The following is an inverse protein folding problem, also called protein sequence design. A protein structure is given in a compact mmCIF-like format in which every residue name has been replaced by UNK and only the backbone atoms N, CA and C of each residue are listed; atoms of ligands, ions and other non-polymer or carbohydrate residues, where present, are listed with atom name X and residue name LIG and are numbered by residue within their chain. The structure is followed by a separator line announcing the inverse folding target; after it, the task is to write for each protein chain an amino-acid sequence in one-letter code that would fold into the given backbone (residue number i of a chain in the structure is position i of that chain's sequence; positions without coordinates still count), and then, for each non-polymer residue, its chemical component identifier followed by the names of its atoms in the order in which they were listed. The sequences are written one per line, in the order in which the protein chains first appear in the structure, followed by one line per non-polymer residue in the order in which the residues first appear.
data_IF_185250643301
#
_entry.id   IF_185250643301
#
_cell.length_a   1.000
_cell.length_b   1.000
_cell.length_c   1.000
_cell.angle_alpha   90.00
_cell.angle_beta   90.00
_cell.angle_gamma   90.00
#
_symmetry.space_group_name_H-M   'P 1'
#
loop_
_entity.id
_entity.type
_entity.pdbx_description
1 polymer ?
#
# COMPACT_ATOMS: atom_id res chain seq x y z
N UNK A 1 7.80 -2.90 50.64
CA UNK A 1 7.92 -1.91 49.58
C UNK A 1 7.80 -0.41 50.09
N UNK A 2 9.27 -0.01 50.24
CA UNK A 2 8.89 1.25 50.82
C UNK A 2 8.44 2.15 49.28
N UNK A 3 7.04 3.06 49.62
CA UNK A 3 6.63 3.70 48.73
C UNK A 3 8.13 5.00 48.46
N UNK A 4 8.68 4.61 48.23
CA UNK A 4 9.73 5.64 47.34
C UNK A 4 9.06 7.03 46.67
N UNK A 5 9.03 7.87 47.38
CA UNK A 5 8.21 9.32 47.59
C UNK A 5 8.93 10.36 46.44
N UNK A 6 8.64 10.59 45.17
CA UNK A 6 9.00 10.87 44.33
C UNK A 6 9.96 12.53 44.78
N UNK A 7 11.13 12.92 44.76
CA UNK A 7 11.71 13.82 45.54
C UNK A 7 11.69 15.13 44.70
N UNK A 8 11.36 16.16 45.25
CA UNK A 8 11.35 17.79 44.73
C UNK A 8 12.47 17.84 43.57
N UNK A 9 13.60 17.36 43.66
CA UNK A 9 14.45 17.46 42.55
C UNK A 9 14.46 16.29 41.84
N UNK A 10 13.74 15.08 41.74
CA UNK A 10 13.71 14.65 40.65
C UNK A 10 12.53 15.06 39.73
N UNK A 11 11.50 16.10 40.59
CA UNK A 11 10.74 16.40 39.66
C UNK A 11 11.20 17.82 38.83
N UNK A 12 11.93 18.26 39.60
CA UNK A 12 12.51 19.51 38.86
C UNK A 12 13.56 18.98 37.57
N UNK A 13 14.55 17.86 37.59
CA UNK A 13 15.12 17.33 36.67
C UNK A 13 13.92 17.17 35.46
N UNK A 14 13.05 16.27 35.19
CA UNK A 14 12.07 15.59 34.86
C UNK A 14 11.67 16.71 33.88
N UNK A 15 10.84 18.14 34.43
CA UNK A 15 10.20 18.84 33.87
C UNK A 15 11.33 19.64 32.87
N UNK A 16 12.77 20.13 33.74
CA UNK A 16 14.12 20.30 32.92
C UNK A 16 14.08 18.94 31.36
N UNK A 17 13.78 18.34 31.66
CA UNK A 17 14.19 17.29 30.33
C UNK A 17 13.48 17.13 29.63
N UNK A 18 12.09 17.51 29.96
CA UNK A 18 10.68 17.58 28.96
C UNK A 18 10.96 18.60 28.52
N UNK A 19 11.28 19.59 28.93
CA UNK A 19 11.34 21.12 28.02
C UNK A 19 12.52 21.05 27.13
N UNK A 20 13.62 20.72 27.17
CA UNK A 20 14.61 20.53 26.56
C UNK A 20 14.39 19.64 25.32
N UNK A 21 13.84 18.38 25.66
CA UNK A 21 13.37 17.42 24.40
C UNK A 21 12.24 18.15 23.71
N UNK A 22 11.50 18.64 24.01
CA UNK A 22 10.10 19.43 23.61
C UNK A 22 10.92 20.33 22.42
N UNK A 23 11.90 21.18 23.52
CA UNK A 23 12.28 22.51 22.50
C UNK A 23 12.84 21.71 21.03
N UNK A 24 13.61 20.56 21.06
CA UNK A 24 14.46 19.95 20.21
C UNK A 24 13.33 19.29 19.20
N UNK A 25 12.24 18.53 19.81
CA UNK A 25 11.18 18.09 19.08
C UNK A 25 10.60 19.22 17.60
N UNK A 26 10.13 20.52 18.47
CA UNK A 26 9.98 21.29 17.53
C UNK A 26 10.76 21.92 16.46
N UNK A 27 12.65 22.20 16.54
CA UNK A 27 13.33 22.17 16.16
C UNK A 27 13.32 21.38 14.76
N UNK A 28 13.42 19.87 15.15
CA UNK A 28 13.52 18.96 14.30
C UNK A 28 11.98 18.71 13.58
N UNK A 29 11.06 19.19 14.31
CA UNK A 29 9.46 18.99 13.44
C UNK A 29 9.53 19.87 12.34
N UNK A 30 10.08 21.39 12.52
CA UNK A 30 9.95 22.71 11.41
C UNK A 30 11.03 22.21 10.39
N UNK A 31 12.06 21.48 10.19
CA UNK A 31 12.60 20.81 9.49
C UNK A 31 12.20 19.83 8.72
N UNK A 32 11.38 18.74 9.37
CA UNK A 32 10.52 18.08 8.23
C UNK A 32 9.19 19.14 8.14
N UNK A 33 8.73 19.64 8.28
CA UNK A 33 7.60 20.65 8.01
C UNK A 33 8.25 21.43 6.65
N UNK A 34 9.72 21.68 6.93
CA UNK A 34 10.02 22.81 5.64
C UNK A 34 10.03 21.84 4.27
N UNK A 35 11.01 20.67 4.50
CA UNK A 35 10.95 19.17 3.21
C UNK A 35 9.99 18.89 2.87
N UNK A 36 8.85 18.60 3.51
CA UNK A 36 7.67 18.67 3.30
C UNK A 36 6.94 19.41 2.44
N UNK A 37 7.07 20.96 3.17
CA UNK A 37 6.69 22.34 2.02
C UNK A 37 7.54 21.87 1.09
N UNK A 38 8.62 21.67 0.25
CA UNK A 38 9.23 21.91 -0.24
C UNK A 38 8.63 20.67 -1.57
N UNK A 39 8.34 19.59 -1.30
CA UNK A 39 7.70 18.51 -2.07
C UNK A 39 6.58 19.01 -2.22
N UNK A 40 5.36 19.50 -1.56
CA UNK A 40 4.14 19.64 -1.98
C UNK A 40 4.07 21.18 -2.73
N UNK A 41 4.87 22.00 -2.91
CA UNK A 41 5.31 23.21 -4.14
C UNK A 41 5.30 22.85 -5.31
N UNK A 42 5.79 21.38 -5.43
CA UNK A 42 5.41 20.77 -6.98
C UNK A 42 4.22 20.50 -7.37
N UNK A 43 3.26 20.24 -6.15
CA UNK A 43 1.72 19.79 -6.38
C UNK A 43 0.64 20.78 -6.89
N UNK A 44 1.38 22.27 -5.83
CA UNK A 44 0.60 23.24 -5.74
C UNK A 44 0.37 24.22 -7.13
N UNK A 45 2.12 23.54 -7.57
CA UNK A 45 2.21 24.55 -8.85
C UNK A 45 1.83 23.90 -10.14
N UNK A 46 1.24 22.73 -9.98
CA UNK A 46 1.22 21.79 -11.29
C UNK A 46 -0.09 22.33 -11.92
N UNK A 47 0.08 22.21 -13.05
CA UNK A 47 -1.40 22.97 -14.21
C UNK A 47 -2.53 21.33 -13.73
N UNK A 48 -3.79 22.34 -13.39
CA UNK A 48 -5.16 21.29 -13.01
C UNK A 48 -5.71 21.32 -14.68
N UNK A 49 -6.29 20.42 -15.13
CA UNK A 49 -6.46 19.84 -16.24
C UNK A 49 -7.77 19.26 -15.55
N UNK A 50 -9.20 19.40 -16.60
CA UNK A 50 -10.26 18.72 -15.97
C UNK A 50 -10.97 18.76 -17.48
N UNK A 51 -10.70 17.35 -17.76
CA UNK A 51 -11.22 16.31 -18.81
C UNK A 51 -11.31 17.50 -20.29
N UNK A 52 -10.10 18.25 -20.27
CA UNK A 52 -9.83 19.30 -21.82
C UNK A 52 -8.33 18.61 -22.34
N UNK A 53 -9.27 18.02 -23.51
CA UNK A 53 -8.38 17.13 -24.34
C UNK A 53 -7.18 18.25 -24.99
N UNK A 54 -7.72 19.66 -25.40
CA UNK A 54 -6.76 21.05 -26.11
C UNK A 54 -5.31 21.19 -25.00
N UNK A 55 -5.80 21.34 -23.39
CA UNK A 55 -5.12 21.39 -22.85
C UNK A 55 -4.34 20.95 -22.61
N UNK A 56 -4.47 19.70 -21.94
CA UNK A 56 -3.59 18.10 -21.75
C UNK A 56 -2.72 18.16 -23.30
N UNK A 57 -3.30 18.06 -24.39
CA UNK A 57 -2.26 17.76 -25.57
C UNK A 57 -1.50 19.28 -25.72
N UNK A 58 -1.84 20.45 -25.78
CA UNK A 58 -1.06 21.79 -25.66
C UNK A 58 0.52 21.33 -24.33
N UNK A 59 -0.12 22.01 -23.14
CA UNK A 59 0.63 21.08 -22.34
C UNK A 59 1.70 19.75 -22.68
N UNK A 60 1.28 18.72 -22.82
CA UNK A 60 2.62 17.59 -23.40
C UNK A 60 3.50 18.16 -24.59
N UNK A 61 2.94 19.53 -26.14
CA UNK A 61 3.82 19.91 -26.72
C UNK A 61 4.64 20.91 -26.08
N UNK A 62 4.40 21.69 -25.38
CA UNK A 62 4.77 22.68 -24.24
C UNK A 62 5.77 22.44 -23.65
N UNK A 63 5.87 21.44 -23.03
CA UNK A 63 6.69 20.76 -22.31
C UNK A 63 6.72 21.74 -20.76
N UNK A 64 4.65 21.32 -20.14
CA UNK A 64 4.20 22.60 -18.98
C UNK A 64 4.65 21.54 -18.16
N UNK A 65 5.55 21.13 -18.08
CA UNK A 65 6.13 20.22 -16.38
C UNK A 65 5.01 19.32 -15.81
N UNK A 66 5.11 19.57 -14.60
CA UNK A 66 3.99 18.69 -13.93
C UNK A 66 2.39 19.06 -13.81
N UNK A 67 1.66 17.88 -13.67
CA UNK A 67 0.48 18.48 -14.09
C UNK A 67 -0.74 17.00 -13.85
N UNK A 68 -1.60 17.36 -12.91
CA UNK A 68 -2.75 16.79 -12.23
C UNK A 68 -3.99 16.98 -13.58
N UNK A 69 -4.38 15.86 -13.88
CA UNK A 69 -5.40 15.87 -14.84
C UNK A 69 -6.91 14.72 -15.12
N UNK A 70 -7.47 15.13 -14.59
CA UNK A 70 -8.91 14.50 -14.09
C UNK A 70 -9.61 14.23 -14.96
N UNK A 71 -9.66 12.46 -15.77
CA UNK A 71 -10.17 12.26 -17.19
C UNK A 71 -10.26 10.69 -16.58
N UNK A 72 -11.27 9.87 -17.92
CA UNK A 72 -11.89 8.27 -18.33
C UNK A 72 -10.29 8.13 -18.52
N UNK A 73 -9.84 6.91 -18.01
CA UNK A 73 -8.87 6.16 -18.80
C UNK A 73 -9.93 4.97 -19.27
N UNK A 74 -9.76 4.37 -20.66
CA UNK A 74 -10.32 3.77 -21.35
C UNK A 74 -9.30 2.96 -22.14
N UNK A 75 -9.40 1.25 -21.76
CA UNK A 75 -9.23 0.27 -22.63
C UNK A 75 -9.69 0.64 -24.36
N UNK A 76 -8.98 0.72 -25.61
CA UNK A 76 -9.50 0.91 -26.83
C UNK A 76 -9.94 -0.42 -27.32
N UNK A 77 -9.34 -1.66 -27.48
CA UNK A 77 -9.36 -2.73 -27.62
C UNK A 77 -9.28 -3.67 -26.25
N UNK A 78 -10.29 -3.67 -26.31
CA UNK A 78 -10.81 -4.74 -24.86
C UNK A 78 -10.51 -6.23 -24.80
N UNK A 79 -10.22 -6.80 -24.36
CA UNK A 79 -9.84 -8.48 -24.37
C UNK A 79 -10.65 -9.50 -23.49
N UNK A 80 -11.03 -10.67 -23.83
CA UNK A 80 -11.06 -11.51 -23.56
C UNK A 80 -11.48 -13.15 -23.32
N UNK A 81 -11.37 -14.03 -22.77
CA UNK A 81 -11.14 -15.23 -23.22
C UNK A 81 -12.74 -15.97 -22.96
N UNK A 82 -12.61 -17.05 -23.91
CA UNK A 82 -13.90 -17.20 -24.54
C UNK A 82 -14.81 -18.24 -23.94
N UNK A 83 -14.05 -18.41 -22.36
CA UNK A 83 -14.84 -18.95 -21.32
C UNK A 83 -15.81 -18.42 -20.60
N UNK A 84 -15.30 -16.74 -20.42
CA UNK A 84 -15.99 -15.90 -19.46
C UNK A 84 -16.44 -15.32 -20.37
N UNK A 85 -17.79 -14.24 -20.17
CA UNK A 85 -18.27 -13.21 -19.91
C UNK A 85 -17.88 -12.09 -19.94
N UNK A 86 -18.01 -10.72 -20.61
CA UNK A 86 -17.71 -9.45 -20.26
C UNK A 86 -16.01 -9.31 -21.14
N UNK A 87 -15.50 -8.09 -20.89
CA UNK A 87 -14.51 -7.26 -21.48
C UNK A 87 -14.12 -7.01 -20.35
N UNK A 88 -12.22 -6.47 -20.68
CA UNK A 88 -11.75 -6.23 -19.98
C UNK A 88 -10.08 -5.59 -20.40
N UNK A 89 -10.16 -4.43 -19.88
CA UNK A 89 -9.02 -3.76 -20.38
C UNK A 89 -7.04 -4.68 -20.16
N UNK A 90 -7.51 -5.82 -19.27
CA UNK A 90 -6.31 -7.30 -18.86
C UNK A 90 -7.54 -8.11 -18.21
N UNK A 91 -7.23 -9.10 -18.78
CA UNK A 91 -7.40 -10.11 -17.96
C UNK A 91 -6.34 -11.59 -18.06
N UNK A 92 -6.42 -12.44 -17.09
CA UNK A 92 -5.33 -13.40 -16.67
C UNK A 92 -6.35 -14.58 -16.11
N UNK A 93 -6.36 -15.70 -16.40
CA UNK A 93 -6.36 -16.89 -16.52
C UNK A 93 -5.62 -17.73 -15.62
N UNK A 94 -5.57 -18.23 -14.73
CA UNK A 94 -4.32 -18.65 -13.56
C UNK A 94 -5.21 -20.57 -13.49
N UNK A 95 -4.56 -21.57 -14.07
CA UNK A 95 -4.75 -22.71 -13.54
C UNK A 95 -4.14 -23.46 -12.70
N UNK A 96 -5.10 -24.11 -11.97
CA UNK A 96 -4.91 -24.37 -10.45
C UNK A 96 -4.79 -26.05 -10.69
N UNK A 97 -4.46 -27.02 -10.23
CA UNK A 97 -4.82 -28.34 -9.87
C UNK A 97 -4.75 -28.46 -8.05
N UNK A 98 -5.68 -29.52 -7.70
CA UNK A 98 -5.76 -30.09 -6.30
C UNK A 98 -4.77 -31.32 -6.10
N UNK A 99 -3.95 -30.53 -5.04
CA UNK A 99 -2.86 -31.26 -4.73
C UNK A 99 -3.10 -32.13 -2.88
N UNK A 100 -2.75 -32.99 -3.05
CA UNK A 100 -2.17 -33.69 -1.36
C UNK A 100 -0.92 -33.22 -1.15
N UNK A 101 -0.99 -32.74 0.05
CA UNK A 101 0.19 -32.06 0.44
C UNK A 101 0.65 -33.16 1.97
N UNK A 102 1.52 -33.12 2.51
CA UNK A 102 1.51 -33.50 3.84
C UNK A 102 2.94 -32.44 4.67
N UNK A 103 2.46 -32.32 6.05
CA UNK A 103 3.42 -31.43 6.49
C UNK A 103 3.65 -31.88 8.20
N UNK A 104 4.92 -31.86 8.46
CA UNK A 104 5.11 -32.74 10.26
C UNK A 104 4.71 -31.35 10.94
N UNK A 105 3.83 -32.14 11.89
CA UNK A 105 3.67 -30.56 13.05
C UNK A 105 4.11 -31.58 14.24
N UNK A 106 4.66 -30.11 15.56
CA UNK A 106 4.82 -30.94 16.64
C UNK A 106 4.04 -30.58 17.72
N UNK A 107 3.17 -31.53 18.16
CA UNK A 107 2.24 -31.28 19.11
C UNK A 107 2.88 -32.07 20.69
N UNK A 108 1.97 -31.56 21.56
CA UNK A 108 2.88 -31.52 23.13
C UNK A 108 1.58 -32.23 23.72
N UNK A 109 1.61 -33.16 24.33
CA UNK A 109 0.59 -34.00 25.60
C UNK A 109 1.38 -34.32 26.71
N UNK A 110 0.33 -34.40 27.96
CA UNK A 110 0.46 -34.63 28.83
C UNK A 110 0.82 -35.86 29.39
N UNK A 111 1.71 -37.14 29.69
CA UNK A 111 2.17 -38.02 29.80
C UNK A 111 1.69 -38.43 31.43
N UNK A 112 1.06 -39.49 31.41
CA UNK A 112 0.89 -40.24 32.81
C UNK A 112 1.71 -39.72 34.06
N UNK A 113 2.82 -38.96 34.05
CA UNK A 113 3.17 -38.94 34.93
C UNK A 113 3.08 -37.29 35.67
N UNK A 114 2.22 -36.88 34.64
CA UNK A 114 1.92 -35.36 34.90
C UNK A 114 3.32 -34.29 34.26
N UNK A 115 3.97 -34.91 33.30
CA UNK A 115 4.92 -34.38 32.51
C UNK A 115 4.74 -33.59 31.17
N UNK A 116 5.06 -32.45 30.65
CA UNK A 116 4.80 -32.26 28.95
C UNK A 116 5.81 -33.26 28.22
N UNK A 117 5.33 -33.79 27.15
CA UNK A 117 5.98 -34.43 25.88
C UNK A 117 5.57 -33.60 25.09
N UNK A 118 6.70 -33.48 23.99
CA UNK A 118 6.25 -33.63 22.62
C UNK A 118 6.61 -34.60 21.92
N UNK A 119 5.83 -34.49 20.29
CA UNK A 119 5.82 -35.31 19.15
C UNK A 119 5.35 -34.95 17.95
N UNK A 120 5.86 -35.52 17.09
CA UNK A 120 5.99 -35.12 16.01
C UNK A 120 4.81 -35.98 14.87
N UNK A 121 3.55 -35.04 14.47
CA UNK A 121 2.48 -36.01 13.57
C UNK A 121 2.65 -35.62 12.46
N UNK A 122 2.34 -36.83 11.43
CA UNK A 122 2.37 -35.95 10.09
C UNK A 122 0.71 -35.65 9.79
N UNK A 123 0.53 -34.15 9.14
CA UNK A 123 -0.59 -34.31 8.89
C UNK A 123 -0.91 -34.12 7.25
N UNK A 124 -1.97 -34.89 6.98
CA UNK A 124 -2.39 -34.42 5.25
C UNK A 124 -3.20 -33.54 5.03
N UNK A 125 -2.72 -32.71 4.04
CA UNK A 125 -3.72 -31.31 4.23
C UNK A 125 -3.67 -31.18 2.39
N UNK A 126 -5.19 -30.61 1.57
CA UNK A 126 -5.09 -30.61 -0.01
C UNK A 126 -5.23 -28.98 0.01
N UNK A 127 -4.54 -28.58 -0.83
CA UNK A 127 -4.55 -26.98 -1.21
C UNK A 127 -4.63 -27.30 -3.04
N UNK A 128 -5.38 -26.28 -3.46
CA UNK A 128 -5.22 -25.54 -4.85
C UNK A 128 -3.83 -25.50 -5.37
N UNK A 129 -3.16 -25.54 -6.32
CA UNK A 129 -1.96 -25.50 -6.25
C UNK A 129 -1.80 -24.66 -8.00
N UNK A 130 -0.91 -23.90 -7.59
CA UNK A 130 -0.45 -23.24 -9.42
C UNK A 130 0.01 -23.79 -10.30
N UNK A 131 -0.01 -24.11 -11.60
CA UNK A 131 0.35 -24.70 -12.60
C UNK A 131 1.12 -23.97 -13.90
N UNK A 132 -0.34 -23.34 -14.13
CA UNK A 132 0.17 -21.71 -15.22
C UNK A 132 -0.78 -20.68 -15.13
N UNK A 133 -0.12 -19.78 -15.75
CA UNK A 133 -0.88 -18.79 -16.55
C UNK A 133 -1.08 -18.34 -17.99
N UNK A 134 -2.17 -17.57 -18.04
CA UNK A 134 -2.26 -17.46 -19.48
C UNK A 134 -2.71 -15.60 -19.03
N UNK A 135 -2.38 -14.66 -19.92
CA UNK A 135 -2.33 -13.31 -19.83
C UNK A 135 -2.99 -12.55 -21.27
N UNK A 136 -3.91 -11.46 -21.35
CA UNK A 136 -4.22 -11.18 -22.44
C UNK A 136 -4.73 -9.43 -21.67
N UNK A 137 -4.21 -8.67 -22.24
CA UNK A 137 -3.73 -7.17 -22.15
C UNK A 137 -4.33 -6.41 -23.72
N UNK A 138 -4.89 -5.51 -23.40
CA UNK A 138 -5.85 -4.17 -24.47
C UNK A 138 -3.84 -3.64 -25.04
N UNK A 139 -4.28 -2.93 -26.22
CA UNK A 139 -2.36 -2.97 -26.86
C UNK A 139 -2.30 -1.26 -26.44
N UNK A 140 -3.90 -0.47 -26.71
CA UNK A 140 -3.73 1.04 -26.48
C UNK A 140 -5.18 1.03 -25.68
N UNK A 141 -4.48 2.21 -25.21
CA UNK A 141 -5.36 2.79 -24.15
C UNK A 141 -5.87 4.57 -24.68
N UNK A 142 -7.05 4.85 -24.32
CA UNK A 142 -7.35 6.49 -24.21
C UNK A 142 -7.47 6.70 -22.56
N UNK A 143 -7.13 8.23 -22.72
CA UNK A 143 -6.97 8.72 -21.55
C UNK A 143 -6.91 10.29 -22.13
N UNK A 144 -7.23 11.05 -21.30
CA UNK A 144 -8.67 12.56 -21.55
C UNK A 144 -8.28 12.94 -23.41
N UNK A 145 -9.28 11.93 -23.93
CA UNK A 145 -9.33 11.32 -25.21
C UNK A 145 -7.83 11.71 -26.06
N UNK A 146 -6.47 11.43 -25.87
CA UNK A 146 -5.33 11.15 -26.16
C UNK A 146 -4.79 9.20 -26.23
N UNK A 147 -4.21 8.93 -27.04
CA UNK A 147 -4.14 7.51 -26.85
C UNK A 147 -2.88 7.28 -26.32
N UNK A 148 -2.43 6.32 -25.61
CA UNK A 148 -1.05 5.59 -25.66
C UNK A 148 -1.01 4.24 -25.15
N UNK A 149 -0.02 3.58 -25.39
CA UNK A 149 0.44 2.33 -25.56
C UNK A 149 0.21 2.00 -23.89
N UNK A 150 -0.60 0.72 -24.06
CA UNK A 150 -1.00 -0.71 -22.94
C UNK A 150 0.07 -0.32 -21.87
N UNK A 151 -0.15 0.05 -20.59
CA UNK A 151 1.26 0.05 -19.39
C UNK A 151 1.42 1.30 -18.97
N UNK A 152 1.23 2.43 -19.97
CA UNK A 152 1.88 3.83 -20.21
C UNK A 152 1.19 4.25 -18.41
N UNK A 153 -0.21 4.14 -18.51
CA UNK A 153 -1.24 4.82 -17.47
C UNK A 153 -1.52 3.25 -16.36
N UNK A 154 -1.66 3.09 -15.30
CA UNK A 154 -1.66 1.55 -14.66
C UNK A 154 -3.25 1.63 -14.36
N UNK A 155 -3.87 0.49 -14.33
CA UNK A 155 -5.38 0.44 -14.43
C UNK A 155 -5.32 0.09 -12.83
N UNK A 156 -6.79 -0.27 -12.42
CA UNK A 156 -7.28 -0.55 -10.76
C UNK A 156 -6.69 -2.28 -10.92
N UNK A 157 -5.69 -2.64 -9.81
CA UNK A 157 -5.46 -4.25 -9.31
C UNK A 157 -7.01 -4.84 -10.51
N UNK A 158 -6.10 -6.11 -10.89
CA UNK A 158 -7.28 -7.12 -11.41
C UNK A 158 -8.13 -7.43 -10.01
N UNK A 159 -9.06 -8.05 -10.44
CA UNK A 159 -9.93 -8.46 -9.25
C UNK A 159 -10.44 -9.70 -9.96
N UNK A 160 -10.64 -11.08 -9.02
CA UNK A 160 -11.18 -12.24 -9.52
C UNK A 160 -12.86 -12.19 -10.60
N UNK A 161 -12.96 -12.69 -11.45
CA UNK A 161 -13.88 -12.44 -12.00
C UNK A 161 -14.98 -13.74 -11.62
N UNK A 162 -14.40 -14.70 -12.04
CA UNK A 162 -15.34 -16.19 -11.74
C UNK A 162 -14.29 -17.52 -11.40
N UNK A 163 -14.47 -18.50 -10.70
CA UNK A 163 -13.73 -19.89 -11.12
C UNK A 163 -14.53 -20.78 -11.83
N UNK A 164 -13.79 -21.61 -12.86
CA UNK A 164 -14.30 -22.84 -13.71
C UNK A 164 -13.86 -23.91 -12.92
N UNK A 165 -14.41 -24.65 -12.33
CA UNK A 165 -14.21 -26.58 -12.55
C UNK A 165 -13.75 -26.91 -13.56
N UNK A 166 -13.02 -27.89 -13.95
CA UNK A 166 -13.32 -29.29 -14.61
C UNK A 166 -13.24 -30.60 -13.63
N UNK A 167 -15.03 -30.40 -13.84
CA UNK A 167 -14.91 -31.54 -13.27
C UNK A 167 -16.17 -30.75 -11.89
N UNK A 168 -16.46 -31.82 -10.53
CA UNK A 168 -17.41 -31.33 -9.75
C UNK A 168 -16.76 -29.75 -8.81
N UNK A 169 -18.10 -29.01 -8.50
CA UNK A 169 -18.01 -27.77 -8.24
C UNK A 169 -17.84 -28.19 -6.59
N UNK A 170 -18.64 -29.18 -6.06
CA UNK A 170 -18.32 -29.10 -4.53
C UNK A 170 -17.38 -30.25 -4.24
N UNK A 171 -17.17 -31.28 -4.85
CA UNK A 171 -16.25 -32.45 -4.05
C UNK A 171 -15.40 -32.64 -5.36
N UNK A 172 -14.07 -32.47 -4.72
CA UNK A 172 -12.19 -32.24 -5.62
C UNK A 172 -11.96 -33.66 -4.97
N UNK A 173 -11.31 -33.68 -6.36
CA UNK A 173 -9.95 -35.33 -6.07
C UNK A 173 -8.83 -34.69 -6.57
N UNK A 174 -7.72 -35.66 -6.15
CA UNK A 174 -6.21 -35.19 -6.06
C UNK A 174 -6.11 -35.24 -8.21
N UNK A 175 -5.44 -34.06 -8.59
CA UNK A 175 -5.66 -34.12 -10.03
C UNK A 175 -6.82 -32.84 -10.60
N UNK A 176 -7.73 -32.71 -9.69
CA UNK A 176 -8.80 -31.82 -10.76
C UNK A 176 -8.05 -30.24 -10.84
N UNK A 177 -8.93 -29.69 -11.69
CA UNK A 177 -8.01 -29.03 -12.25
C UNK A 177 -8.89 -27.63 -12.48
N UNK A 178 -9.04 -26.60 -11.84
CA UNK A 178 -10.00 -25.40 -11.75
C UNK A 178 -8.73 -24.18 -12.80
N UNK A 179 -10.10 -23.47 -13.28
CA UNK A 179 -9.52 -21.99 -14.00
C UNK A 179 -9.96 -20.72 -12.99
N UNK A 180 -9.14 -19.99 -12.54
CA UNK A 180 -9.63 -18.65 -11.76
C UNK A 180 -9.28 -17.44 -12.79
N UNK A 181 -10.51 -16.56 -12.90
CA UNK A 181 -10.15 -15.86 -14.35
C UNK A 181 -10.13 -14.07 -13.16
N UNK A 182 -9.32 -13.35 -13.50
CA UNK A 182 -8.93 -12.24 -12.68
C UNK A 182 -8.79 -11.42 -13.90
N UNK A 183 -9.72 -9.80 -13.82
CA UNK A 183 -9.64 -9.15 -14.60
C UNK A 183 -9.84 -7.47 -14.33
N UNK A 184 -9.02 -6.91 -14.92
CA UNK A 184 -9.52 -4.97 -14.63
C UNK A 184 -10.19 -4.40 -15.31
N UNK A 185 -11.21 -3.66 -15.01
CA UNK A 185 -12.36 -2.99 -15.66
C UNK A 185 -12.28 -2.23 -17.24
N UNK A 186 -12.75 -2.31 -18.14
CA UNK A 186 -12.06 -1.24 -19.39
C UNK A 186 -12.37 -0.22 -18.87
N UNK A 187 -12.85 0.60 -18.21
CA UNK A 187 -12.73 1.82 -17.85
C UNK A 187 -13.14 2.45 -16.35
N UNK A 188 -12.11 3.32 -15.59
CA UNK A 188 -11.97 3.39 -14.67
C UNK A 188 -11.59 5.16 -15.17
N UNK A 189 -12.58 6.34 -13.95
CA UNK A 189 -11.86 7.87 -13.80
C UNK A 189 -11.60 8.30 -12.37
N UNK A 190 -10.46 9.06 -13.07
CA UNK A 190 -9.38 8.98 -11.65
C UNK A 190 -8.47 10.18 -12.25
N UNK A 191 -8.00 11.03 -11.48
CA UNK A 191 -6.37 12.12 -11.61
C UNK A 191 -5.35 11.40 -11.50
N UNK A 192 -4.79 11.56 -12.92
CA UNK A 192 -3.60 11.47 -13.29
C UNK A 192 -2.39 12.47 -12.68
N UNK A 193 -1.40 12.48 -11.86
CA UNK A 193 -0.26 13.41 -11.81
C UNK A 193 0.63 12.36 -12.41
N UNK A 194 1.36 13.23 -13.72
CA UNK A 194 2.39 13.11 -14.59
C UNK A 194 3.03 14.19 -15.08
N UNK A 195 4.38 14.40 -15.27
CA UNK A 195 4.98 15.15 -16.23
C UNK A 195 4.70 15.25 -17.53
N UNK A 196 4.22 16.43 -17.91
CA UNK A 196 3.80 16.80 -19.22
C UNK A 196 5.35 16.86 -20.54
N UNK A 197 5.68 16.13 -21.41
CA UNK A 197 7.12 17.03 -21.98
C UNK A 197 6.99 15.78 -23.02
N UNK A 198 7.68 15.97 -24.37
CA UNK A 198 7.78 15.65 -25.47
C UNK A 198 6.89 15.15 -26.21
N UNK A 199 6.05 15.69 -25.87
CA UNK A 199 4.74 15.25 -26.83
C UNK A 199 4.26 14.29 -26.15
N UNK A 200 4.31 13.84 -25.21
CA UNK A 200 4.09 12.58 -23.95
C UNK A 200 3.60 12.68 -22.53
N UNK A 201 3.59 11.98 -21.61
CA UNK A 201 3.52 12.02 -20.19
C UNK A 201 4.81 10.58 -19.62
N UNK A 202 5.53 11.15 -18.60
CA UNK A 202 6.33 10.67 -18.16
C UNK A 202 5.89 11.15 -16.46
N UNK A 203 6.93 9.92 -15.72
CA UNK A 203 6.61 10.25 -13.70
C UNK A 203 5.04 9.97 -13.54
N UNK A 204 4.53 9.11 -14.19
CA UNK A 204 2.95 8.44 -14.42
C UNK A 204 2.32 7.86 -12.77
N UNK A 205 1.39 8.62 -12.50
CA UNK A 205 0.76 8.49 -11.26
C UNK A 205 -0.75 8.28 -11.38
N UNK A 206 -1.71 7.41 -11.68
CA UNK A 206 -2.79 7.36 -11.65
C UNK A 206 -3.49 6.74 -10.10
N UNK A 207 -4.47 8.11 -9.66
CA UNK A 207 -5.00 7.71 -8.63
C UNK A 207 -6.98 7.76 -8.94
N UNK A 208 -7.18 6.04 -8.91
CA UNK A 208 -8.56 5.87 -9.13
C UNK A 208 -9.64 6.56 -8.49
N UNK A 209 -10.39 6.89 -8.69
CA UNK A 209 -11.80 7.47 -8.24
C UNK A 209 -11.90 8.32 -7.58
N UNK A 210 -10.70 9.39 -7.76
CA UNK A 210 -10.31 10.63 -6.74
C UNK A 210 -10.43 11.48 -8.00
N UNK A 211 -10.84 12.68 -7.56
CA UNK A 211 -10.91 14.66 -8.41
C UNK A 211 -9.35 14.73 -8.09
N UNK A 212 -8.96 16.16 -8.80
CA UNK A 212 -7.87 16.60 -8.29
C UNK A 212 -7.47 17.16 -7.21
N UNK A 213 -8.75 17.63 -6.37
CA UNK A 213 -8.46 18.13 -5.18
C UNK A 213 -8.63 17.46 -4.42
N UNK A 214 -8.58 16.06 -4.03
CA UNK A 214 -8.56 14.70 -3.05
C UNK A 214 -7.87 14.32 -3.75
N UNK A 215 -6.89 14.18 -4.75
CA UNK A 215 -5.58 13.41 -5.19
C UNK A 215 -4.89 14.74 -4.02
N UNK A 216 -4.49 15.78 -4.47
CA UNK A 216 -3.47 16.91 -3.92
C UNK A 216 -4.10 16.45 -1.97
N UNK A 217 -5.09 16.76 -1.73
CA UNK A 217 -4.74 16.42 -0.06
C UNK A 217 -4.66 15.49 0.39
N UNK A 218 -4.52 14.06 -0.39
CA UNK A 218 -3.75 12.52 0.21
C UNK A 218 -2.48 13.02 -0.02
N UNK A 219 -1.87 13.53 -1.10
CA UNK A 219 -0.69 13.63 -1.62
C UNK A 219 0.32 14.58 -0.25
N UNK A 220 -0.40 15.48 0.12
CA UNK A 220 -0.40 16.57 0.76
C UNK A 220 -0.95 16.70 2.40
N UNK A 221 -1.40 15.09 3.02
CA UNK A 221 -1.08 14.60 4.09
C UNK A 221 0.04 14.77 5.15
N UNK A 222 -0.12 15.38 6.44
CA UNK A 222 0.70 15.41 7.70
C UNK A 222 0.82 14.45 8.34
N UNK A 223 0.94 13.18 7.84
CA UNK A 223 0.70 11.97 8.70
C UNK A 223 1.63 11.65 9.33
N UNK A 224 3.21 12.34 8.57
CA UNK A 224 4.27 11.83 8.77
C UNK A 224 4.98 12.94 10.19
N UNK A 225 4.17 14.38 10.31
CA UNK A 225 4.23 14.78 11.28
C UNK A 225 4.02 14.50 12.47
N UNK A 226 2.22 13.53 12.15
CA UNK A 226 2.06 13.11 13.50
C UNK A 226 2.44 11.87 13.97
N UNK A 227 3.33 11.31 12.81
CA UNK A 227 3.92 10.17 13.05
C UNK A 227 5.29 10.33 14.39
N UNK A 228 6.26 11.77 13.85
CA UNK A 228 6.89 11.52 14.26
C UNK A 228 6.50 12.17 15.87
N UNK A 229 5.44 13.13 16.00
CA UNK A 229 5.07 13.18 17.20
C UNK A 229 4.83 12.01 18.08
N UNK A 230 4.33 11.32 17.91
CA UNK A 230 3.96 10.09 18.12
C UNK A 230 4.98 9.15 18.91
N UNK A 231 6.29 9.36 17.59
CA UNK A 231 7.31 8.27 18.40
C UNK A 231 7.84 9.02 19.52
N UNK A 232 8.03 10.44 18.98
CA UNK A 232 9.15 12.08 19.93
C UNK A 232 8.42 11.80 21.45
N UNK A 233 7.03 11.67 21.42
CA UNK A 233 6.35 11.66 23.25
C UNK A 233 7.02 10.61 23.29
N UNK A 234 6.77 9.25 23.30
CA UNK A 234 7.33 7.48 23.78
C UNK A 234 8.87 8.28 23.94
N UNK A 235 9.75 9.10 23.31
CA UNK A 235 11.14 9.17 23.66
C UNK A 235 11.53 9.46 24.66
N UNK A 236 10.85 10.79 24.81
CA UNK A 236 10.33 11.67 25.54
C UNK A 236 10.30 10.96 27.26
N UNK A 237 9.01 9.74 27.32
CA UNK A 237 8.93 8.97 28.51
C UNK A 237 9.41 8.44 28.92
N UNK A 238 10.31 7.46 27.87
CA UNK A 238 11.46 6.86 27.81
C UNK A 238 12.26 7.26 28.93
N UNK A 239 13.09 8.56 28.05
CA UNK A 239 14.14 9.31 29.08
C UNK A 239 13.61 9.79 30.18
N UNK A 240 12.87 10.18 30.36
CA UNK A 240 12.06 10.75 31.69
C UNK A 240 11.66 9.56 32.63
N UNK A 241 11.79 7.98 32.27
CA UNK A 241 11.30 7.16 33.03
C UNK A 241 12.57 6.58 33.49
N UNK A 242 13.55 6.08 32.30
CA UNK A 242 15.38 6.05 32.80
C UNK A 242 15.68 6.72 33.20
N UNK A 243 15.77 8.62 33.34
CA UNK A 243 16.52 9.21 34.87
C UNK A 243 15.95 8.62 35.85
N UNK A 244 14.53 8.39 36.06
CA UNK A 244 14.49 8.05 37.64
C UNK A 244 15.04 6.73 37.70
N UNK A 245 14.65 5.72 37.12
CA UNK A 245 15.97 4.61 37.41
C UNK A 245 17.29 4.80 37.46
N UNK A 246 18.27 5.50 36.78
CA UNK A 246 19.60 5.69 37.29
C UNK A 246 19.14 6.67 38.35
N UNK A 247 19.03 7.43 38.76
CA UNK A 247 18.99 8.50 40.13
C UNK A 247 18.45 7.61 40.96
N UNK A 248 17.69 6.84 41.03
CA UNK A 248 17.58 5.95 42.45
C UNK A 248 18.37 4.80 42.26
N UNK A 249 19.08 4.05 41.58
CA UNK A 249 20.37 3.38 41.76
C UNK A 249 21.27 3.61 42.24
N UNK A 250 21.72 5.46 41.84
CA UNK A 250 23.15 5.82 42.22
C UNK A 250 22.48 6.07 43.79
N UNK A 251 21.63 6.83 44.29
CA UNK A 251 20.82 6.89 45.55
C UNK A 251 20.94 5.38 46.47
N UNK A 252 20.74 4.57 45.93
CA UNK A 252 21.54 2.99 46.57
C UNK A 252 22.80 2.57 46.72
N UNK A 253 23.63 3.31 45.88
CA UNK A 253 24.85 2.97 46.22
C UNK A 253 25.78 3.88 47.18
#
# INVERSE_FOLDING_TARGET
MANKLITKREILFSVVIISVMLALGFLISSNISNALMDDYQQYNTALQINNDKNVFRHGMKTNIGNAFVYSDLCALDPVSFDEIEGSYSHVKKVKERYTRHTRTVTKSRINAQGKTETYTETETYYTWDYVNREVKNATTISFCGVSFDYGTIEFPSEREITTVYQGNEWWHSVGDVRYVYYGSPIECRGTLYALLENNSISNVHFYYDSNIKETINSLESEWQLILFWVIWIIVIIGLTIGFYYLDNKWLES
#
